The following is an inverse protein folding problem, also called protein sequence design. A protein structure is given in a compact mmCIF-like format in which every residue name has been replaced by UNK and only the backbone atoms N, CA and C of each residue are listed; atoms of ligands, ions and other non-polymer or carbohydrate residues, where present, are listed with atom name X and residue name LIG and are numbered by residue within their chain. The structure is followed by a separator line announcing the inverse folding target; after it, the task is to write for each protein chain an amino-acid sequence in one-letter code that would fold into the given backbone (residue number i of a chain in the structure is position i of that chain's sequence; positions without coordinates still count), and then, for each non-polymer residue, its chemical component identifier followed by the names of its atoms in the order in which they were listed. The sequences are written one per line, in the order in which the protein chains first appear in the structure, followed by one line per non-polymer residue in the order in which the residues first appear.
data_IF_531349559330
#
_entry.id   IF_531349559330
#
_cell.length_a   1.000
_cell.length_b   1.000
_cell.length_c   1.000
_cell.angle_alpha   90.00
_cell.angle_beta   90.00
_cell.angle_gamma   90.00
#
_symmetry.space_group_name_H-M   'P 1'
#
loop_
_entity.id
_entity.type
_entity.pdbx_description
1 polymer ?
#
# COMPACT_ATOMS: atom_id res chain seq x y z
N UNK A 1 15.22 3.57 -12.14
CA UNK A 1 15.68 2.47 -11.99
C UNK A 1 17.43 2.62 -11.27
N UNK A 2 17.74 1.62 -10.48
CA UNK A 2 18.82 1.93 -9.69
C UNK A 2 19.70 0.66 -10.88
N UNK A 3 19.84 0.48 -11.65
CA UNK A 3 21.05 -0.20 -12.13
C UNK A 3 22.67 0.30 -11.38
N UNK A 4 23.28 -0.71 -11.32
CA UNK A 4 24.46 -0.56 -11.05
C UNK A 4 25.58 -0.90 -12.60
N UNK A 5 26.42 -0.06 -13.42
CA UNK A 5 27.77 -0.76 -14.05
C UNK A 5 28.99 -0.15 -13.51
N UNK A 6 29.22 -1.22 -13.22
CA UNK A 6 30.56 -1.45 -12.80
C UNK A 6 31.57 -2.24 -13.86
N UNK A 7 33.11 -1.87 -13.92
CA UNK A 7 33.95 -2.33 -14.84
C UNK A 7 34.87 -2.82 -14.09
N UNK A 8 35.86 -4.28 -14.46
CA UNK A 8 36.50 -4.92 -13.44
C UNK A 8 38.07 -4.19 -13.53
N UNK A 9 38.38 -3.33 -12.60
CA UNK A 9 39.65 -2.89 -12.77
C UNK A 9 40.66 -4.26 -12.33
N UNK A 10 42.47 -3.56 -11.76
CA UNK A 10 43.01 -5.15 -11.73
C UNK A 10 42.42 -6.41 -11.02
N UNK A 11 41.58 -6.01 -9.54
CA UNK A 11 41.34 -6.88 -8.86
C UNK A 11 39.52 -6.22 -8.54
N UNK A 12 39.31 -5.59 -8.90
CA UNK A 12 37.75 -5.00 -7.99
C UNK A 12 37.06 -4.90 -8.98
N UNK A 13 35.50 -4.70 -8.48
CA UNK A 13 34.73 -3.88 -9.51
C UNK A 13 34.33 -2.66 -8.94
N UNK A 14 34.41 -1.63 -10.36
CA UNK A 14 34.51 -0.47 -9.69
C UNK A 14 33.13 0.20 -10.18
N UNK A 15 32.18 0.73 -9.25
CA UNK A 15 31.34 1.79 -9.64
C UNK A 15 31.41 2.60 -10.81
N UNK A 16 30.62 2.55 -11.89
CA UNK A 16 30.67 4.37 -12.78
C UNK A 16 29.40 4.95 -12.00
N UNK A 17 30.27 6.10 -12.27
CA UNK A 17 29.08 7.35 -11.86
C UNK A 17 27.85 7.21 -12.13
N UNK A 18 26.57 7.95 -11.31
CA UNK A 18 25.62 7.62 -11.58
C UNK A 18 25.24 8.27 -13.29
N UNK A 19 26.05 9.19 -13.95
CA UNK A 19 25.37 9.91 -15.25
C UNK A 19 26.09 8.75 -16.15
N UNK A 20 27.28 8.26 -16.31
CA UNK A 20 27.44 7.19 -17.17
C UNK A 20 26.73 5.98 -16.87
N UNK A 21 26.47 5.86 -15.72
CA UNK A 21 25.69 4.50 -15.55
C UNK A 21 24.67 4.73 -16.25
N UNK A 22 23.63 5.91 -15.73
CA UNK A 22 22.52 6.02 -16.53
C UNK A 22 22.39 6.33 -18.45
N UNK A 23 23.41 6.42 -19.05
CA UNK A 23 23.83 6.33 -20.45
C UNK A 23 24.20 5.08 -20.95
N UNK A 24 24.63 4.65 -20.22
CA UNK A 24 25.01 2.72 -20.77
C UNK A 24 24.09 2.04 -20.45
N UNK A 25 22.80 2.39 -19.48
CA UNK A 25 21.42 1.76 -19.07
C UNK A 25 20.76 1.67 -20.50
N UNK A 26 20.79 3.12 -20.85
CA UNK A 26 19.41 3.58 -22.16
C UNK A 26 20.42 3.42 -23.16
N UNK A 27 21.76 3.40 -23.34
CA UNK A 27 22.26 2.75 -24.90
C UNK A 27 21.95 1.10 -25.43
N UNK A 28 22.23 0.33 -23.84
CA UNK A 28 22.27 -1.23 -23.52
C UNK A 28 20.50 -1.58 -24.49
N UNK A 29 19.44 -0.88 -23.16
CA UNK A 29 18.08 -0.76 -23.76
C UNK A 29 17.68 -0.75 -25.02
N UNK A 30 18.29 0.32 -25.67
CA UNK A 30 18.31 0.68 -26.56
C UNK A 30 18.79 -0.27 -28.02
N UNK A 31 19.79 -0.70 -27.50
CA UNK A 31 20.33 -2.07 -28.15
C UNK A 31 21.67 -1.45 -29.00
N UNK A 32 22.09 -0.76 -28.63
CA UNK A 32 23.28 -0.25 -29.43
C UNK A 32 24.66 -1.46 -28.98
N UNK A 33 25.79 -1.32 -29.97
CA UNK A 33 26.57 -1.98 -29.75
C UNK A 33 27.78 -1.56 -28.72
N UNK A 34 27.60 -0.35 -28.70
CA UNK A 34 28.88 0.75 -28.05
C UNK A 34 28.24 2.35 -27.53
N UNK A 35 28.95 2.18 -26.54
CA UNK A 35 28.45 3.83 -25.90
C UNK A 35 29.75 4.30 -25.37
N UNK A 36 30.05 5.86 -25.55
CA UNK A 36 31.15 6.31 -24.70
C UNK A 36 30.92 6.61 -23.35
N UNK A 37 31.87 6.15 -22.48
CA UNK A 37 32.30 6.31 -20.84
C UNK A 37 32.21 7.39 -20.60
N UNK A 38 33.71 7.95 -21.57
CA UNK A 38 34.20 9.17 -21.23
C UNK A 38 35.23 9.47 -22.31
N UNK A 39 35.67 10.68 -21.98
CA UNK A 39 36.99 10.79 -23.58
C UNK A 39 37.68 10.11 -23.95
N UNK A 40 38.58 8.81 -23.03
CA UNK A 40 39.44 8.11 -23.26
C UNK A 40 38.88 6.47 -23.84
N UNK A 41 37.31 6.58 -22.96
CA UNK A 41 37.13 5.02 -22.92
C UNK A 41 35.67 4.94 -23.54
N UNK A 42 34.90 3.47 -24.12
CA UNK A 42 33.72 3.41 -24.25
C UNK A 42 33.71 1.68 -23.88
N UNK A 43 32.34 1.42 -23.92
CA UNK A 43 31.87 0.11 -23.21
C UNK A 43 31.37 -0.47 -24.85
N UNK A 44 31.47 -1.73 -25.20
CA UNK A 44 31.35 -2.63 -26.00
C UNK A 44 30.08 -3.65 -25.59
N UNK A 45 29.13 -3.55 -25.78
CA UNK A 45 28.47 -4.23 -25.42
C UNK A 45 28.29 -5.21 -26.41
N UNK A 46 28.27 -6.81 -25.45
CA UNK A 46 28.40 -7.91 -26.78
C UNK A 46 27.85 -9.61 -25.54
N UNK A 47 27.70 -10.46 -26.35
CA UNK A 47 27.70 -11.65 -25.63
C UNK A 47 28.88 -12.35 -24.60
N UNK A 48 28.40 -13.19 -24.23
CA UNK A 48 29.41 -13.90 -23.32
C UNK A 48 30.39 -14.74 -24.44
N UNK A 49 30.34 -14.96 -25.53
CA UNK A 49 31.67 -15.82 -26.04
C UNK A 49 32.31 -14.84 -27.00
N UNK A 50 31.86 -13.49 -27.46
CA UNK A 50 33.21 -12.80 -27.46
C UNK A 50 33.76 -11.92 -26.14
N UNK A 51 32.98 -11.96 -24.91
CA UNK A 51 33.73 -12.32 -23.75
C UNK A 51 35.07 -13.26 -23.52
N UNK A 52 34.71 -14.14 -23.69
CA UNK A 52 35.51 -15.25 -23.58
C UNK A 52 36.48 -15.17 -24.72
N UNK A 53 36.40 -14.45 -26.01
CA UNK A 53 36.98 -14.89 -26.83
C UNK A 53 38.25 -13.70 -26.59
N UNK A 54 38.00 -12.46 -25.77
CA UNK A 54 38.95 -11.50 -25.30
C UNK A 54 39.32 -11.40 -23.88
N UNK A 55 39.21 -13.06 -23.29
CA UNK A 55 39.56 -12.88 -21.74
C UNK A 55 40.23 -14.32 -21.88
N UNK A 56 41.31 -14.66 -21.26
CA UNK A 56 41.73 -16.19 -20.90
C UNK A 56 40.94 -16.36 -19.86
N UNK A 57 40.61 -15.61 -18.91
CA UNK A 57 40.19 -16.35 -17.85
C UNK A 57 38.90 -15.27 -17.53
N UNK A 58 37.56 -15.16 -17.33
CA UNK A 58 36.34 -15.00 -16.37
C UNK A 58 36.36 -15.09 -14.53
N UNK A 59 35.70 -14.05 -14.14
CA UNK A 59 35.46 -14.78 -12.83
C UNK A 59 34.22 -15.56 -12.70
N UNK A 60 34.28 -16.11 -11.49
CA UNK A 60 33.33 -17.17 -11.62
C UNK A 60 31.56 -16.79 -11.24
N UNK A 61 31.23 -15.33 -10.78
CA UNK A 61 30.02 -15.02 -11.09
C UNK A 61 30.10 -13.97 -12.33
N UNK A 62 30.04 -14.80 -13.93
CA UNK A 62 30.19 -14.06 -14.77
C UNK A 62 28.69 -13.98 -15.60
N UNK A 63 27.55 -13.92 -14.53
CA UNK A 63 26.09 -13.90 -14.78
C UNK A 63 25.64 -12.44 -15.50
N UNK A 64 26.49 -11.86 -14.68
CA UNK A 64 26.10 -10.20 -14.59
C UNK A 64 26.61 -9.48 -15.67
N UNK A 65 27.71 -10.20 -16.68
CA UNK A 65 28.55 -9.25 -17.63
C UNK A 65 28.39 -9.56 -18.89
N UNK A 66 28.24 -8.09 -19.27
CA UNK A 66 27.48 -7.49 -20.53
C UNK A 66 28.38 -7.07 -21.74
N UNK A 67 29.54 -6.67 -21.30
CA UNK A 67 30.30 -6.41 -22.24
C UNK A 67 32.01 -5.70 -21.83
N UNK A 68 32.83 -5.16 -22.70
CA UNK A 68 33.84 -5.02 -22.33
C UNK A 68 34.42 -3.61 -22.92
N UNK A 69 34.71 -2.95 -21.47
CA UNK A 69 35.69 -1.42 -21.69
C UNK A 69 36.65 -1.48 -22.28
N UNK A 70 36.53 -0.92 -23.17
CA UNK A 70 37.94 -0.49 -24.43
C UNK A 70 38.51 1.16 -23.94
N UNK A 71 39.53 0.94 -24.63
CA UNK A 71 40.09 2.25 -24.25
C UNK A 71 40.58 2.89 -25.61
N UNK A 72 39.90 3.99 -26.61
CA UNK A 72 40.33 4.52 -27.20
C UNK A 72 41.35 4.94 -28.38
N UNK A 73 42.46 5.12 -26.96
CA UNK A 73 44.04 5.06 -27.67
C UNK A 73 44.17 3.82 -27.88
N UNK A 74 43.81 3.02 -27.18
CA UNK A 74 44.34 1.78 -27.04
C UNK A 74 43.39 0.79 -26.84
N UNK A 75 42.62 -0.24 -28.20
CA UNK A 75 41.67 -1.22 -28.50
C UNK A 75 41.87 -2.34 -27.21
N UNK A 76 43.49 -2.76 -27.32
CA UNK A 76 43.65 -3.86 -26.67
C UNK A 76 43.69 -3.69 -25.11
N UNK A 77 43.79 -2.42 -24.59
CA UNK A 77 43.63 -2.62 -23.18
C UNK A 77 41.99 -2.65 -22.93
N UNK A 78 41.10 -3.66 -22.54
CA UNK A 78 40.32 -4.39 -22.40
C UNK A 78 39.84 -4.38 -20.64
N UNK A 79 38.80 -4.40 -20.46
CA UNK A 79 38.17 -4.23 -18.90
C UNK A 79 37.09 -5.18 -18.83
N UNK A 80 36.67 -5.56 -18.28
CA UNK A 80 34.98 -6.52 -18.25
C UNK A 80 34.28 -5.81 -17.54
N UNK A 81 33.21 -5.60 -18.22
CA UNK A 81 31.89 -4.51 -17.84
C UNK A 81 30.83 -6.10 -17.50
N UNK A 82 29.78 -5.26 -16.23
CA UNK A 82 28.70 -5.85 -15.33
C UNK A 82 27.55 -4.75 -15.46
N UNK A 83 26.46 -5.43 -15.64
CA UNK A 83 25.49 -4.88 -15.14
C UNK A 83 24.25 -5.27 -14.25
N UNK A 84 25.00 -4.89 -12.78
CA UNK A 84 24.08 -5.60 -11.66
C UNK A 84 22.62 -4.65 -11.67
N UNK A 85 21.63 -5.63 -11.78
CA UNK A 85 19.99 -5.42 -11.15
C UNK A 85 19.98 -5.54 -10.11
N UNK A 86 19.52 -4.97 -8.35
CA UNK A 86 19.24 -4.53 -7.78
C UNK A 86 18.54 -6.41 -6.99
N UNK A 87 18.87 -7.25 -6.63
CA UNK A 87 18.42 -8.50 -6.10
C UNK A 87 17.61 -8.53 -4.67
N UNK A 88 16.20 -7.45 -4.89
CA UNK A 88 15.64 -6.90 -3.98
C UNK A 88 14.79 -7.92 -3.48
N UNK A 89 14.62 -8.63 -4.18
CA UNK A 89 13.83 -9.68 -3.48
C UNK A 89 14.32 -11.17 -4.20
N UNK A 90 16.09 -11.15 -4.04
CA UNK A 90 16.37 -12.96 -3.93
C UNK A 90 16.61 -13.57 -2.41
N UNK A 91 16.24 -14.75 -2.31
CA UNK A 91 15.47 -15.59 -1.37
C UNK A 91 13.94 -15.25 -0.73
N UNK A 92 13.02 -14.45 -1.57
CA UNK A 92 12.17 -14.31 -0.90
C UNK A 92 10.65 -15.13 -2.33
N UNK A 93 9.96 -15.89 -1.97
CA UNK A 93 8.72 -16.49 -2.42
C UNK A 93 7.95 -15.69 -2.00
N UNK A 94 7.33 -14.80 -3.29
CA UNK A 94 6.34 -13.88 -3.06
C UNK A 94 4.63 -14.60 -3.30
N UNK A 95 3.69 -14.28 -2.70
CA UNK A 95 2.42 -14.64 -3.13
C UNK A 95 1.56 -13.22 -3.22
N UNK A 96 1.30 -12.99 -4.30
CA UNK A 96 -0.30 -11.76 -4.47
C UNK A 96 -1.23 -11.90 -4.30
N UNK A 97 -1.83 -11.04 -3.15
CA UNK A 97 -3.75 -11.75 -3.65
C UNK A 97 -3.95 -10.56 -4.26
N UNK A 98 -4.56 -11.21 -5.56
CA UNK A 98 -4.95 -10.72 -6.78
C UNK A 98 -6.45 -9.84 -6.49
N UNK A 99 -7.11 -9.99 -5.56
CA UNK A 99 -8.47 -9.42 -5.54
C UNK A 99 -8.57 -8.46 -4.53
N UNK A 100 -7.30 -8.40 -4.04
CA UNK A 100 -6.81 -7.10 -3.27
C UNK A 100 -6.33 -5.75 -3.89
N UNK A 101 -6.10 -5.97 -5.24
CA UNK A 101 -4.87 -4.72 -6.08
C UNK A 101 -5.82 -3.65 -6.02
N UNK A 102 -4.97 -2.50 -6.02
CA UNK A 102 -6.11 -1.45 -6.50
C UNK A 102 -5.91 -1.16 -8.23
N UNK A 103 -7.44 -0.82 -8.48
CA UNK A 103 -7.62 -0.60 -10.02
C UNK A 103 -6.66 -0.13 -10.83
N UNK A 104 -6.43 -0.79 -11.79
CA UNK A 104 -4.96 -0.63 -12.81
C UNK A 104 -3.78 -0.73 -12.66
N UNK A 105 -3.53 -1.62 -11.10
CA UNK A 105 -2.40 -2.20 -11.27
C UNK A 105 -1.89 -3.43 -12.29
N UNK A 106 -1.02 -3.38 -13.08
CA UNK A 106 -0.26 -4.42 -13.85
C UNK A 106 -0.12 -5.46 -12.65
N UNK A 107 -0.67 -6.40 -13.20
CA UNK A 107 -0.63 -7.85 -12.41
C UNK A 107 0.47 -8.75 -13.07
N UNK A 108 0.86 -8.42 -14.06
CA UNK A 108 1.79 -9.22 -14.97
C UNK A 108 3.12 -8.22 -14.43
N UNK A 109 2.98 -7.35 -14.86
CA UNK A 109 3.92 -6.20 -14.95
C UNK A 109 4.63 -6.26 -13.53
N UNK A 110 4.07 -6.89 -12.28
CA UNK A 110 4.02 -6.70 -11.19
C UNK A 110 5.04 -8.07 -10.71
N UNK A 111 4.69 -9.13 -11.46
CA UNK A 111 5.08 -10.48 -11.50
C UNK A 111 6.71 -10.40 -12.07
N UNK A 112 6.81 -9.82 -13.23
CA UNK A 112 7.82 -9.62 -13.98
C UNK A 112 8.90 -8.83 -13.54
N UNK A 113 8.46 -7.70 -12.33
CA UNK A 113 9.41 -6.98 -11.86
C UNK A 113 10.03 -8.31 -10.69
N UNK A 114 8.99 -8.91 -10.15
CA UNK A 114 9.66 -9.61 -9.00
C UNK A 114 10.17 -10.65 -8.93
N UNK A 115 10.63 -11.21 -10.70
CA UNK A 115 11.04 -12.08 -11.03
C UNK A 115 12.51 -11.60 -11.56
N UNK A 116 12.76 -10.33 -11.80
CA UNK A 116 13.71 -9.58 -12.70
C UNK A 116 14.51 -9.53 -11.55
N UNK A 117 13.85 -8.89 -10.41
CA UNK A 117 14.86 -9.03 -9.27
C UNK A 117 14.86 -9.88 -7.74
N UNK A 118 14.76 -11.01 -8.53
CA UNK A 118 15.67 -12.59 -8.32
C UNK A 118 14.35 -13.20 -7.14
N UNK A 119 13.17 -12.45 -7.04
CA UNK A 119 12.08 -13.13 -6.59
C UNK A 119 11.61 -14.30 -7.43
N UNK A 120 11.03 -15.47 -6.21
CA UNK A 120 9.96 -16.53 -6.69
C UNK A 120 8.63 -15.92 -6.67
N UNK A 121 8.10 -16.59 -7.38
CA UNK A 121 6.41 -16.20 -7.56
C UNK A 121 5.43 -17.31 -6.88
N UNK A 122 4.80 -17.63 -6.03
CA UNK A 122 4.12 -18.96 -5.40
C UNK A 122 2.38 -18.36 -6.07
N UNK A 123 1.76 -19.63 -5.45
CA UNK A 123 0.02 -19.49 -6.04
C UNK A 123 -0.10 -20.24 -4.75
N UNK A 124 0.69 -20.32 -3.93
CA UNK A 124 0.08 -20.88 -2.29
C UNK A 124 0.86 -20.03 -0.90
N UNK A 125 -0.31 -19.57 -0.91
CA UNK A 125 0.28 -18.27 1.03
C UNK A 125 1.03 -18.87 1.88
N UNK A 126 0.78 -20.29 1.65
CA UNK A 126 1.61 -20.92 2.83
C UNK A 126 2.80 -21.51 2.67
N UNK A 127 3.64 -21.29 1.06
CA UNK A 127 5.04 -21.38 1.18
C UNK A 127 5.32 -19.70 0.36
N UNK A 128 4.88 -18.88 0.75
CA UNK A 128 5.37 -17.74 0.95
C UNK A 128 5.94 -16.99 1.77
N UNK A 129 7.20 -16.47 1.48
CA UNK A 129 8.22 -15.52 2.11
C UNK A 129 7.61 -14.28 2.88
N UNK A 130 6.58 -13.62 1.86
CA UNK A 130 6.26 -12.51 1.65
C UNK A 130 4.95 -12.51 0.84
N UNK A 131 4.08 -11.17 1.37
CA UNK A 131 2.63 -11.32 0.60
C UNK A 131 2.82 -10.10 0.02
N UNK A 132 2.28 -9.87 -1.13
CA UNK A 132 1.82 -8.73 -1.41
C UNK A 132 -0.17 -8.07 -1.73
N UNK A 133 -0.51 -7.12 -1.20
CA UNK A 133 -1.46 -6.89 -0.85
C UNK A 133 -1.75 -5.66 -0.98
N UNK A 134 -2.85 -4.85 -1.27
CA UNK A 134 -3.23 -3.52 -1.70
C UNK A 134 -4.38 -3.62 -0.16
N UNK A 135 -4.64 -1.95 0.05
CA UNK A 135 -5.27 -1.64 1.58
C UNK A 135 -6.84 -1.22 0.81
N UNK A 136 -7.07 -0.43 -0.16
CA UNK A 136 -8.45 -0.77 -0.79
C UNK A 136 -9.43 -1.29 -0.74
N UNK A 137 -9.52 -2.50 -1.00
CA UNK A 137 -10.73 -3.56 -0.94
C UNK A 137 -10.22 -4.79 -0.46
N UNK A 138 -10.57 -5.05 0.90
CA UNK A 138 -11.02 -6.21 1.68
C UNK A 138 -12.18 -6.81 1.46
N UNK A 139 -12.37 -8.01 0.71
CA UNK A 139 -13.59 -8.52 0.80
C UNK A 139 -13.34 -9.43 2.38
N UNK A 140 -14.45 -10.15 2.74
CA UNK A 140 -14.44 -11.05 3.59
C UNK A 140 -13.03 -12.13 3.46
N UNK A 141 -12.77 -12.52 2.47
CA UNK A 141 -12.17 -13.84 2.42
C UNK A 141 -10.22 -13.22 2.17
N UNK A 142 -10.40 -11.92 1.60
CA UNK A 142 -9.14 -11.61 1.52
C UNK A 142 -8.64 -11.05 3.55
N UNK A 143 -9.61 -10.52 4.17
CA UNK A 143 -9.44 -10.44 5.42
C UNK A 143 -8.95 -11.59 6.07
N UNK A 144 -9.74 -12.75 5.80
CA UNK A 144 -9.32 -13.65 6.84
C UNK A 144 -7.54 -14.44 6.09
N UNK A 145 -7.45 -14.20 4.80
CA UNK A 145 -5.99 -14.37 4.15
C UNK A 145 -5.09 -13.26 5.13
N UNK A 146 -5.21 -12.17 5.16
CA UNK A 146 -4.40 -11.09 5.79
C UNK A 146 -3.96 -11.57 7.27
N UNK A 147 -5.40 -12.29 7.82
CA UNK A 147 -5.41 -12.22 9.46
C UNK A 147 -4.55 -13.64 9.27
N UNK A 148 -4.42 -14.81 8.63
CA UNK A 148 -3.60 -15.90 8.59
C UNK A 148 -1.90 -15.39 8.50
N UNK A 149 -1.70 -14.80 7.38
CA UNK A 149 -0.41 -14.28 7.26
C UNK A 149 0.26 -13.50 8.06
N UNK A 150 -0.49 -12.51 8.86
CA UNK A 150 0.01 -11.82 10.22
C UNK A 150 0.21 -12.69 11.38
N UNK A 151 -0.79 -14.25 11.69
CA UNK A 151 -0.76 -15.28 12.67
C UNK A 151 0.61 -15.76 12.13
N UNK A 152 0.85 -16.13 11.09
CA UNK A 152 2.03 -16.70 10.73
C UNK A 152 3.37 -15.80 10.90
N UNK A 153 3.41 -14.46 10.78
CA UNK A 153 4.08 -13.55 10.73
C UNK A 153 5.10 -13.56 9.62
N UNK A 154 4.26 -13.79 8.43
CA UNK A 154 4.84 -13.37 7.25
C UNK A 154 4.40 -11.45 6.48
N UNK A 155 5.77 -11.33 6.53
CA UNK A 155 5.38 -9.43 6.15
C UNK A 155 4.71 -9.62 4.89
N UNK A 156 3.81 -8.58 5.10
CA UNK A 156 3.05 -7.72 3.93
C UNK A 156 3.34 -6.24 3.25
N UNK A 157 3.52 -6.38 2.06
CA UNK A 157 4.09 -4.95 1.09
C UNK A 157 2.84 -5.00 0.50
N UNK A 158 2.61 -3.59 0.11
CA UNK A 158 1.65 -3.09 -1.24
C UNK A 158 1.94 -3.29 -2.41
N UNK A 159 1.84 -3.47 -3.33
CA UNK A 159 2.35 -3.19 -4.66
C UNK A 159 3.00 -1.32 -5.02
N UNK A 160 2.28 -0.70 -4.54
CA UNK A 160 3.27 0.49 -4.83
C UNK A 160 4.60 0.77 -3.84
N UNK A 161 4.61 -0.31 -2.76
CA UNK A 161 5.62 -0.39 -1.78
C UNK A 161 6.77 -1.39 -2.97
N UNK A 162 6.40 -2.29 -3.54
CA UNK A 162 7.28 -3.34 -4.73
C UNK A 162 7.48 -1.76 -5.37
N UNK A 163 6.97 -1.24 -6.28
CA UNK A 163 7.50 -0.18 -6.93
C UNK A 163 8.24 1.00 -6.53
N UNK A 164 8.46 0.76 -5.40
CA UNK A 164 9.60 2.33 -4.62
C UNK A 164 10.53 1.29 -4.06
N UNK A 165 10.53 -0.32 -3.94
CA UNK A 165 11.50 -0.56 -3.79
C UNK A 165 12.75 -1.30 -4.78
N UNK A 166 12.33 -1.18 -5.98
CA UNK A 166 12.67 -1.41 -7.34
C UNK A 166 14.19 -0.63 -7.01
N UNK A 167 14.37 0.96 -6.76
CA UNK A 167 15.99 1.40 -6.51
C UNK A 167 16.67 0.54 -5.25
N UNK A 168 15.82 -0.23 -3.99
CA UNK A 168 16.83 -1.20 -3.13
C UNK A 168 17.54 -2.09 -3.59
N UNK A 169 18.46 -2.37 -3.34
CA UNK A 169 19.41 -3.38 -3.54
C UNK A 169 19.12 -5.11 -2.42
N UNK A 170 18.28 -4.86 -1.36
CA UNK A 170 17.74 -5.46 -0.27
C UNK A 170 16.85 -5.07 0.49
N UNK A 171 15.65 -5.89 0.69
CA UNK A 171 14.71 -4.95 1.89
C UNK A 171 15.09 -5.33 3.31
N UNK A 172 14.47 -4.62 4.42
CA UNK A 172 15.60 -4.52 5.55
C UNK A 172 14.36 -4.75 6.26
N UNK A 173 14.82 -5.64 7.91
CA UNK A 173 13.71 -6.52 8.26
C UNK A 173 12.63 -4.98 8.81
N UNK A 174 13.64 -3.96 9.17
CA UNK A 174 12.80 -2.50 9.34
C UNK A 174 11.42 -2.01 8.77
N UNK A 175 12.20 -1.79 7.63
CA UNK A 175 10.92 -1.62 6.29
C UNK A 175 9.41 -3.02 6.11
N UNK A 176 10.32 -4.01 6.20
CA UNK A 176 8.72 -5.45 6.46
C UNK A 176 7.93 -4.95 7.64
N UNK A 177 8.78 -4.84 9.21
CA UNK A 177 8.09 -4.13 10.15
C UNK A 177 7.29 -3.28 10.04
N UNK A 178 7.41 -2.13 9.43
CA UNK A 178 6.88 -0.86 9.08
C UNK A 178 5.28 -1.20 8.93
N UNK A 179 5.80 -1.62 7.41
CA UNK A 179 4.42 -2.47 6.97
C UNK A 179 3.54 -3.60 7.83
N UNK A 180 3.83 -4.50 8.16
CA UNK A 180 3.28 -5.44 9.08
C UNK A 180 2.76 -4.33 10.11
N UNK A 181 3.24 -3.18 10.50
CA UNK A 181 2.70 -2.53 12.05
C UNK A 181 1.17 -1.59 10.75
N UNK A 182 1.75 -1.35 9.97
CA UNK A 182 0.65 -0.28 9.33
C UNK A 182 -1.01 -1.88 9.03
N UNK A 183 -0.71 -2.79 8.81
CA UNK A 183 -1.54 -3.36 8.15
C UNK A 183 -2.34 -4.25 9.37
N UNK A 184 -1.78 -4.00 10.47
CA UNK A 184 -2.14 -4.36 11.44
C UNK A 184 -2.95 -3.57 12.31
N UNK A 185 -2.42 -2.24 12.30
CA UNK A 185 -3.55 -0.96 12.41
C UNK A 185 -4.83 -0.81 12.19
N UNK A 186 -4.64 -0.89 10.62
CA UNK A 186 -5.60 -1.39 9.55
C UNK A 186 -7.01 -2.11 9.65
N UNK A 187 -6.44 -2.95 9.96
CA UNK A 187 -7.81 -4.27 10.32
C UNK A 187 -8.03 -3.96 11.61
N UNK A 188 -7.05 -3.34 12.74
CA UNK A 188 -8.05 -3.15 13.60
C UNK A 188 -9.41 -2.57 12.95
N UNK A 189 -8.16 -0.88 12.67
CA UNK A 189 -9.56 0.01 12.40
C UNK A 189 -11.01 -0.48 11.56
N UNK A 190 -10.54 -0.94 10.69
CA UNK A 190 -11.68 -2.05 9.85
C UNK A 190 -12.80 -2.91 10.96
N UNK A 191 -12.18 -3.31 11.77
CA UNK A 191 -13.02 -3.96 12.68
C UNK A 191 -13.30 -3.03 13.52
N UNK A 192 -13.27 -2.38 14.10
CA UNK A 192 -13.59 -1.30 15.54
C UNK A 192 -15.08 -0.67 14.18
N UNK A 193 -14.92 -0.36 12.96
CA UNK A 193 -16.14 0.34 12.31
C UNK A 193 -17.23 -0.54 11.83
N UNK A 194 -17.13 -2.15 11.82
CA UNK A 194 -17.95 -2.76 11.64
C UNK A 194 -18.57 -3.24 12.83
N UNK A 195 -17.80 -2.78 14.12
CA UNK A 195 -18.42 -3.61 15.29
C UNK A 195 -19.44 -1.75 15.58
N UNK A 196 -18.88 -0.75 15.46
CA UNK A 196 -19.60 0.51 15.75
C UNK A 196 -21.04 0.55 14.70
N UNK A 197 -21.09 -0.15 13.56
CA UNK A 197 -21.75 -0.24 12.83
C UNK A 197 -23.11 -1.58 13.17
N UNK A 198 -22.41 -2.65 14.23
CA UNK A 198 -23.90 -3.46 14.50
C UNK A 198 -23.26 -3.85 16.29
N UNK A 199 -23.88 -2.95 16.88
CA UNK A 199 -24.66 -3.59 18.06
C UNK A 199 -25.71 -2.69 18.10
N UNK A 200 -26.92 -3.57 18.67
CA UNK A 200 -28.43 -3.31 18.45
C UNK A 200 -28.04 -2.08 19.08
N UNK A 201 -29.70 -1.18 19.42
CA UNK A 201 -30.02 -0.41 20.41
C UNK A 201 -29.90 -0.54 22.13
N UNK A 202 -29.90 -2.28 22.27
CA UNK A 202 -30.58 -2.91 23.60
C UNK A 202 -28.11 -3.23 24.37
N UNK A 203 -27.58 -2.92 23.52
CA UNK A 203 -26.19 -2.46 24.24
C UNK A 203 -25.68 -1.19 24.45
N UNK A 204 -26.30 -0.09 24.11
CA UNK A 204 -26.16 0.90 24.50
C UNK A 204 -26.66 1.62 25.82
N UNK A 205 -27.80 0.82 26.20
CA UNK A 205 -28.56 1.21 27.68
C UNK A 205 -27.67 0.53 28.67
N UNK A 206 -27.04 -0.59 28.56
CA UNK A 206 -26.72 -1.58 29.55
C UNK A 206 -24.81 -0.89 29.49
N UNK A 207 -23.96 -0.38 28.87
CA UNK A 207 -23.03 0.32 29.46
C UNK A 207 -23.04 1.74 29.50
N UNK A 208 -23.33 1.95 31.10
CA UNK A 208 -23.32 3.25 31.77
C UNK A 208 -21.74 3.71 31.77
N UNK A 209 -21.82 4.47 30.06
CA UNK A 209 -20.20 4.99 30.21
C UNK A 209 -21.36 6.47 29.43
N UNK A 210 -20.61 7.81 29.89
CA UNK A 210 -21.11 8.56 29.33
C UNK A 210 -20.28 8.80 28.25
N UNK A 211 -21.11 8.88 26.49
CA UNK A 211 -20.94 8.71 25.30
C UNK A 211 -21.21 10.11 25.25
N UNK A 212 -20.55 11.16 24.54
CA UNK A 212 -21.05 12.36 23.57
C UNK A 212 -20.96 11.54 22.41
N UNK A 213 -22.43 11.26 21.53
CA UNK A 213 -23.09 10.97 20.62
C UNK A 213 -23.42 12.37 19.97
N UNK A 214 -22.28 13.20 19.05
CA UNK A 214 -22.94 14.06 18.47
C UNK A 214 -23.93 13.37 16.74
N UNK A 215 -24.71 13.06 17.10
CA UNK A 215 -25.56 12.40 15.96
C UNK A 215 -27.16 13.16 16.13
N UNK A 216 -27.18 13.40 14.71
CA UNK A 216 -28.56 13.90 14.29
C UNK A 216 -29.33 12.64 13.84
N UNK A 217 -30.49 12.50 14.51
CA UNK A 217 -31.61 11.60 14.12
C UNK A 217 -32.44 12.18 13.59
N UNK A 218 -33.49 12.16 12.41
CA UNK A 218 -34.36 12.69 11.79
C UNK A 218 -34.96 11.65 11.86
N UNK A 219 -36.32 11.67 12.80
CA UNK A 219 -37.58 10.27 12.89
C UNK A 219 -38.89 10.93 12.79
N UNK A 220 -39.49 10.60 11.47
CA UNK A 220 -40.67 11.11 11.88
C UNK A 220 -41.84 10.85 12.67
N UNK A 221 -42.51 12.06 13.54
CA UNK A 221 -43.08 11.77 14.68
C UNK A 221 -44.89 12.21 14.28
N UNK A 222 -45.77 11.45 14.97
CA UNK A 222 -46.73 11.95 15.07
C UNK A 222 -47.17 12.83 16.16
N UNK A 223 -47.74 14.43 16.62
CA UNK A 223 -47.91 14.72 17.99
C UNK A 223 -49.42 13.91 18.49
N UNK A 224 -49.98 13.63 19.29
CA UNK A 224 -50.75 12.82 20.00
C UNK A 224 -51.69 14.04 21.25
N UNK A 225 -50.56 14.63 21.87
CA UNK A 225 -50.98 15.61 22.78
C UNK A 225 -49.70 16.51 23.58
N UNK A 226 -50.46 17.69 23.67
CA UNK A 226 -49.36 18.36 24.16
C UNK A 226 -49.91 19.16 26.00
N UNK A 227 -49.79 18.75 26.80
CA UNK A 227 -49.61 19.53 27.87
C UNK A 227 -49.06 20.46 28.24
N UNK A 228 -49.50 21.16 29.61
CA UNK A 228 -48.16 21.81 30.17
C UNK A 228 -46.75 21.41 31.03
N UNK A 229 -47.07 19.90 31.11
CA UNK A 229 -45.64 19.25 32.21
C UNK A 229 -45.64 18.35 31.16
N UNK A 230 -46.09 17.53 29.58
CA UNK A 230 -45.37 16.61 28.56
C UNK A 230 -46.18 17.02 27.37
N UNK A 231 -45.42 16.56 26.11
CA UNK A 231 -45.41 16.17 24.92
C UNK A 231 -45.55 14.98 24.62
N UNK A 232 -46.88 14.14 24.64
CA UNK A 232 -46.75 12.63 23.96
C UNK A 232 -46.68 12.79 22.20
N UNK A 233 -45.66 12.44 22.16
CA UNK A 233 -45.12 12.13 20.64
C UNK A 233 -45.49 10.30 20.45
N UNK A 234 -45.98 10.15 18.64
CA UNK A 234 -45.89 8.59 18.60
C UNK A 234 -45.64 8.50 17.27
N UNK A 235 -44.58 7.27 17.31
CA UNK A 235 -43.95 6.73 16.12
C UNK A 235 -43.91 5.11 16.21
N UNK A 236 -44.69 4.81 15.09
CA UNK A 236 -44.72 3.19 14.62
C UNK A 236 -45.58 2.35 15.56
N UNK A 237 -46.56 3.42 16.25
CA UNK A 237 -47.61 2.95 17.08
C UNK A 237 -46.90 3.03 18.37
N UNK A 238 -46.00 3.41 18.88
CA UNK A 238 -45.38 3.46 20.27
C UNK A 238 -45.68 5.14 20.51
N UNK A 239 -45.66 5.28 21.86
CA UNK A 239 -45.82 6.50 22.40
C UNK A 239 -44.63 6.82 23.32
N UNK A 240 -44.46 7.97 23.10
CA UNK A 240 -43.20 8.63 23.97
C UNK A 240 -43.18 9.92 24.76
N UNK A 241 -43.37 9.78 26.32
CA UNK A 241 -43.72 10.93 26.83
C UNK A 241 -42.26 11.49 27.14
N UNK A 242 -42.09 12.83 26.23
CA UNK A 242 -41.78 14.08 26.79
C UNK A 242 -41.68 14.78 27.79
N UNK A 243 -41.02 14.89 28.91
CA UNK A 243 -41.66 15.90 29.31
C UNK A 243 -41.14 17.31 29.88
N UNK A 244 -42.03 18.39 29.89
CA UNK A 244 -41.73 19.59 29.59
C UNK A 244 -41.67 20.57 31.28
N UNK A 245 -40.94 21.18 31.03
CA UNK A 245 -40.44 22.12 32.53
C UNK A 245 -41.16 23.16 32.62
N UNK A 246 -41.96 23.03 33.57
CA UNK A 246 -43.27 24.47 34.00
C UNK A 246 -42.52 25.17 33.66
N UNK A 247 -43.39 26.47 33.25
CA UNK A 247 -43.01 27.83 32.60
C UNK A 247 -42.31 28.14 31.57
N UNK A 248 -42.05 26.88 30.17
CA UNK A 248 -41.66 27.27 28.99
C UNK A 248 -42.38 27.30 27.76
N UNK A 249 -43.95 27.44 28.30
CA UNK A 249 -44.47 27.76 26.85
C UNK A 249 -44.69 28.84 26.42
N UNK A 250 -43.74 29.60 26.14
CA UNK A 250 -43.60 31.22 25.54
C UNK A 250 -44.39 30.99 23.82
N UNK A 251 -45.29 31.39 23.50
CA UNK A 251 -46.11 31.32 22.14
C UNK A 251 -45.50 31.39 20.64
N UNK A 252 -44.25 30.76 21.58
CA UNK A 252 -43.30 30.86 19.87
C UNK A 252 -43.41 29.31 19.15
N UNK A 253 -43.94 28.25 19.88
CA UNK A 253 -44.09 27.32 19.33
C UNK A 253 -45.40 26.82 18.06
N UNK A 254 -46.06 27.92 17.67
CA UNK A 254 -46.54 27.52 17.09
C UNK A 254 -47.13 27.68 15.00
N UNK A 255 -45.67 28.22 14.69
CA UNK A 255 -45.33 28.49 13.57
C UNK A 255 -43.94 27.41 12.92
N UNK A 256 -44.09 26.25 12.89
CA UNK A 256 -43.18 25.88 12.01
C UNK A 256 -43.63 24.33 11.64
N UNK A 257 -45.52 23.73 11.10
CA UNK A 257 -45.67 22.59 11.00
C UNK A 257 -46.38 23.35 9.73
N UNK A 258 -46.07 23.63 8.48
CA UNK A 258 -46.80 23.60 6.78
C UNK A 258 -45.62 23.10 6.33
N UNK A 259 -45.86 22.13 5.41
CA UNK A 259 -45.12 21.84 4.47
C UNK A 259 -44.35 22.82 3.57
N UNK A 260 -43.31 22.66 3.12
CA UNK A 260 -42.58 22.21 1.74
C UNK A 260 -41.10 21.90 1.56
N UNK A 261 -41.37 20.94 0.78
CA UNK A 261 -39.65 20.75 0.74
C UNK A 261 -38.56 21.21 0.55
N UNK A 262 -37.86 20.90 1.64
CA UNK A 262 -36.29 21.53 1.91
C UNK A 262 -35.51 21.16 2.82
N UNK A 263 -34.55 20.57 3.33
CA UNK A 263 -33.70 20.21 4.21
C UNK A 263 -33.58 21.26 5.01
N UNK A 264 -33.63 20.72 6.64
CA UNK A 264 -33.35 21.96 7.67
C UNK A 264 -33.06 20.96 8.86
N UNK A 265 -31.66 20.95 9.48
CA UNK A 265 -31.23 20.75 10.60
C UNK A 265 -31.55 21.27 11.74
N UNK A 266 -32.02 20.03 12.61
CA UNK A 266 -32.23 21.28 14.05
C UNK A 266 -30.89 20.57 15.30
N UNK A 267 -31.02 21.51 15.70
CA UNK A 267 -29.59 21.42 16.72
C UNK A 267 -30.52 21.16 18.24
N UNK A 268 -29.97 19.98 18.81
CA UNK A 268 -30.00 19.81 20.27
C UNK A 268 -29.27 19.65 21.27
N UNK A 269 -28.36 20.15 21.81
CA UNK A 269 -27.82 19.78 22.99
C UNK A 269 -28.74 19.64 24.17
N UNK A 270 -29.24 18.14 24.63
CA UNK A 270 -29.26 18.15 25.94
C UNK A 270 -28.19 17.73 26.87
N UNK A 271 -28.29 18.72 27.76
CA UNK A 271 -27.45 18.35 29.50
C UNK A 271 -28.15 17.43 29.91
N UNK A 272 -27.89 16.14 30.35
CA UNK A 272 -28.72 15.35 31.02
C UNK A 272 -27.76 15.62 32.31
N UNK A 273 -27.73 16.21 33.50
CA UNK A 273 -26.94 16.01 35.22
C UNK A 273 -27.08 15.09 35.41
N UNK A 274 -26.54 14.04 35.97
CA UNK A 274 -26.70 13.25 37.16
C UNK A 274 -25.85 13.93 38.02
#
# INVERSE_FOLDING_TARGET
MSVKWQWLDDYQWVDYDKKTSSLLEKSYLEGKKSESCDKERFVEFCDIHTIHDNFSSLPKDYKSLVGIQRRKDNPNRRRLVQRLMPATYDGYIVYIIKESLEDGVDYDGLIDIIKLRKGKITNKINNSTLVVCDETKWNNDVKKLIQQVLDDKIPIVTSTFVNKSLDSYKLTTKDLQIKNNEFTQRLNEKKEISIKRMKTFDDLFQAKRKIDLNMIFSIPFEIKEIDDTKIILMNEGKDFDLPVKPNRISVCFIFNIISFKKNFNLFHRMWLIY
#
